data_IF_047022822534
#
_entry.id   IF_047022822534
#
_cell.length_a   1.000
_cell.length_b   1.000
_cell.length_c   1.000
_cell.angle_alpha   90.00
_cell.angle_beta   90.00
_cell.angle_gamma   90.00
#
_symmetry.space_group_name_H-M   'P 1'
#
loop_
_entity.id
_entity.type
_entity.pdbx_description
1 polymer ?
#
# COMPACT_ATOMS: atom_id res chain seq x y z
N UNK A 1 9.87 24.50 -14.38
CA UNK A 1 9.94 23.97 -13.22
C UNK A 1 9.81 24.82 -12.25
N UNK A 2 9.11 24.60 -10.66
CA UNK A 2 9.10 25.32 -9.85
C UNK A 2 8.82 24.43 -8.72
N UNK A 3 9.66 24.14 -7.87
CA UNK A 3 9.61 23.25 -6.64
C UNK A 3 8.66 23.38 -5.72
N UNK A 4 8.05 21.95 -5.23
CA UNK A 4 6.95 21.88 -4.59
C UNK A 4 7.42 21.23 -3.26
N UNK A 5 8.17 22.06 -3.04
CA UNK A 5 8.30 21.79 -1.14
C UNK A 5 7.72 22.62 -0.46
N UNK A 6 6.44 22.46 0.05
CA UNK A 6 5.11 23.04 0.51
C UNK A 6 5.43 22.60 1.92
N UNK A 7 6.10 22.90 2.73
CA UNK A 7 5.95 22.76 4.29
C UNK A 7 5.16 23.16 4.97
N UNK A 8 3.86 23.91 4.63
CA UNK A 8 3.25 24.90 4.90
C UNK A 8 2.09 23.85 6.08
N UNK A 9 1.74 22.70 5.63
CA UNK A 9 0.44 22.65 6.05
C UNK A 9 0.19 20.99 7.59
N UNK A 10 0.94 21.35 8.80
CA UNK A 10 -0.02 21.55 9.58
C UNK A 10 0.10 22.07 10.86
N UNK A 11 -1.62 22.18 10.75
CA UNK A 11 -1.67 23.24 11.86
C UNK A 11 -1.20 23.05 13.11
N UNK A 12 0.01 23.44 13.93
CA UNK A 12 0.29 23.70 14.84
C UNK A 12 -0.82 24.63 15.70
N UNK A 13 -1.94 24.84 16.39
CA UNK A 13 -2.89 25.76 17.17
C UNK A 13 -1.82 27.00 17.49
N UNK A 14 -2.17 27.64 16.52
CA UNK A 14 -1.43 29.57 16.71
C UNK A 14 -0.75 29.75 18.10
N UNK A 15 0.14 30.44 17.80
CA UNK A 15 0.01 32.21 16.69
C UNK A 15 1.16 31.79 15.85
N UNK A 16 1.34 33.15 15.06
CA UNK A 16 2.01 33.44 13.87
C UNK A 16 3.22 33.46 13.84
N UNK A 17 3.93 32.74 14.87
CA UNK A 17 5.39 32.70 14.88
C UNK A 17 5.82 31.94 13.57
N UNK A 18 6.51 32.97 12.82
CA UNK A 18 7.21 32.00 11.77
C UNK A 18 8.15 31.10 11.44
N UNK A 19 9.16 30.52 10.79
CA UNK A 19 10.15 30.36 11.34
C UNK A 19 10.81 30.34 12.48
N UNK A 20 11.70 29.94 13.47
CA UNK A 20 12.28 30.00 14.57
C UNK A 20 13.11 31.02 13.84
N UNK A 21 13.62 32.30 14.57
CA UNK A 21 14.11 33.72 14.23
C UNK A 21 13.54 34.12 13.32
N UNK A 22 12.12 34.40 12.69
CA UNK A 22 12.50 34.98 11.55
C UNK A 22 10.73 35.67 12.12
N UNK A 23 10.91 36.96 12.30
CA UNK A 23 10.32 37.98 12.78
C UNK A 23 9.70 38.98 11.55
N UNK A 24 8.72 38.29 10.94
CA UNK A 24 7.83 39.90 9.65
C UNK A 24 7.03 41.12 10.71
N UNK A 25 7.67 41.91 9.55
CA UNK A 25 6.85 43.10 10.02
C UNK A 25 5.26 43.03 9.62
N UNK A 26 4.79 43.98 11.31
CA UNK A 26 3.10 43.23 11.07
C UNK A 26 2.84 45.23 11.37
N UNK A 27 1.57 44.80 10.23
CA UNK A 27 1.38 46.40 9.90
C UNK A 27 0.87 47.28 11.19
N UNK A 28 0.15 46.50 12.59
CA UNK A 28 0.49 47.12 13.90
C UNK A 28 1.23 47.28 14.80
N UNK A 29 2.43 47.55 14.09
CA UNK A 29 3.43 47.75 14.92
C UNK A 29 3.32 48.77 15.70
N UNK A 30 4.10 48.70 16.74
CA UNK A 30 3.59 50.00 18.28
C UNK A 30 4.85 51.23 17.68
N UNK A 31 5.61 50.75 17.05
CA UNK A 31 6.72 51.66 16.80
C UNK A 31 6.59 52.52 15.38
N UNK A 32 5.74 51.75 14.51
CA UNK A 32 4.97 53.16 13.72
C UNK A 32 3.76 54.17 14.18
N UNK A 33 3.22 53.51 15.25
CA UNK A 33 1.84 54.55 16.15
C UNK A 33 2.61 56.16 16.19
N UNK A 34 1.85 57.05 15.03
CA UNK A 34 1.83 57.72 14.88
C UNK A 34 1.54 58.71 16.14
N UNK A 35 2.01 59.08 17.55
CA UNK A 35 1.28 59.37 18.65
C UNK A 35 1.85 60.36 19.17
N UNK A 36 1.91 61.46 19.91
CA UNK A 36 2.55 62.81 19.97
C UNK A 36 4.14 62.34 21.08
N UNK A 37 3.95 61.49 21.82
CA UNK A 37 4.94 60.97 23.15
C UNK A 37 5.57 60.30 21.35
N UNK A 38 5.56 59.27 20.94
CA UNK A 38 6.57 58.46 20.14
C UNK A 38 7.29 59.64 18.51
N UNK A 39 6.74 60.66 18.36
CA UNK A 39 6.95 61.71 17.66
C UNK A 39 7.91 62.42 17.99
N UNK A 40 7.38 62.70 19.37
CA UNK A 40 8.66 64.06 20.15
C UNK A 40 10.20 63.22 20.42
N UNK A 41 9.62 62.06 20.96
CA UNK A 41 10.97 61.54 22.19
C UNK A 41 11.08 59.93 21.38
N UNK A 42 10.72 59.64 20.42
CA UNK A 42 11.28 58.29 19.76
C UNK A 42 10.16 57.11 20.17
N UNK A 43 10.28 56.29 19.70
CA UNK A 43 9.79 54.96 20.48
C UNK A 43 11.27 53.74 21.34
N UNK A 44 10.39 54.48 22.55
CA UNK A 44 11.57 53.73 23.64
C UNK A 44 11.75 52.34 23.20
N UNK A 45 13.14 51.51 23.32
CA UNK A 45 13.10 50.44 23.38
C UNK A 45 13.47 49.83 24.96
N UNK A 46 12.35 48.90 25.54
CA UNK A 46 12.36 48.74 26.71
C UNK A 46 13.10 47.55 26.81
N UNK A 47 14.19 47.25 27.52
CA UNK A 47 14.75 45.92 27.76
C UNK A 47 14.15 45.47 29.01
N UNK A 48 13.68 44.21 28.78
CA UNK A 48 12.84 43.52 30.20
C UNK A 48 13.68 42.83 30.99
N UNK A 49 14.79 42.75 30.91
CA UNK A 49 15.79 42.30 31.65
C UNK A 49 16.13 43.51 32.76
N UNK A 50 16.48 43.46 34.01
CA UNK A 50 16.94 44.27 34.80
C UNK A 50 18.72 44.34 35.14
N UNK A 51 19.16 42.90 34.59
CA UNK A 51 20.69 42.70 34.87
C UNK A 51 21.03 42.22 33.60
N UNK A 52 21.03 42.87 32.56
CA UNK A 52 21.42 42.54 31.21
C UNK A 52 22.90 41.59 30.57
N UNK A 53 23.55 42.48 31.74
CA UNK A 53 25.15 42.72 31.13
C UNK A 53 25.89 41.90 33.21
N UNK A 54 24.95 41.51 33.69
CA UNK A 54 25.41 40.67 34.70
C UNK A 54 26.11 39.11 34.21
N UNK A 55 26.50 38.36 35.26
CA UNK A 55 26.93 37.01 35.03
C UNK A 55 26.30 36.46 35.65
N UNK A 56 26.03 35.03 34.93
CA UNK A 56 24.69 34.00 35.64
C UNK A 56 25.47 33.03 36.44
N UNK A 57 26.92 33.50 36.78
CA UNK A 57 28.03 31.98 37.19
C UNK A 57 27.22 31.55 39.05
N UNK A 58 26.84 32.97 39.57
CA UNK A 58 26.23 32.58 40.77
C UNK A 58 24.82 31.72 40.77
N UNK A 59 23.87 32.23 39.71
CA UNK A 59 22.60 31.92 39.41
C UNK A 59 22.57 29.86 39.13
N UNK A 60 23.66 29.73 38.09
CA UNK A 60 24.09 28.36 37.68
C UNK A 60 24.61 27.58 38.30
N UNK A 61 25.27 27.80 39.58
CA UNK A 61 26.17 27.24 40.73
C UNK A 61 25.74 25.50 40.57
N UNK A 62 24.37 25.37 40.81
CA UNK A 62 23.24 23.85 40.93
C UNK A 62 23.37 23.43 39.53
N UNK A 63 23.72 23.93 38.42
CA UNK A 63 23.60 23.25 37.01
C UNK A 63 24.62 22.25 37.12
N UNK A 64 24.22 20.93 37.03
CA UNK A 64 26.07 19.69 36.96
C UNK A 64 25.25 19.13 35.02
N UNK A 65 27.03 19.17 34.59
CA UNK A 65 26.54 18.31 33.15
C UNK A 65 25.63 17.14 32.76
N UNK A 66 25.81 16.22 34.12
CA UNK A 66 24.64 15.09 34.49
C UNK A 66 23.27 15.75 34.20
N UNK A 67 22.67 16.48 34.86
CA UNK A 67 21.42 16.89 35.07
C UNK A 67 21.01 17.75 33.40
N UNK A 68 21.86 18.51 32.91
CA UNK A 68 21.17 19.03 31.44
C UNK A 68 21.55 17.92 30.36
N UNK A 69 22.66 16.96 30.66
CA UNK A 69 22.42 15.55 29.85
C UNK A 69 21.11 14.54 29.97
N UNK A 70 20.75 14.23 31.62
CA UNK A 70 19.37 13.63 31.75
C UNK A 70 18.35 14.55 30.72
N UNK A 71 17.86 15.80 31.02
CA UNK A 71 17.27 16.05 30.04
C UNK A 71 16.71 16.13 28.81
N UNK A 72 18.17 16.55 27.95
CA UNK A 72 18.54 16.27 26.43
C UNK A 72 18.41 14.83 26.21
N UNK A 73 18.55 14.09 26.97
CA UNK A 73 18.70 12.44 26.65
C UNK A 73 16.48 12.35 26.56
N UNK A 74 16.33 12.89 27.69
CA UNK A 74 14.63 12.58 27.52
C UNK A 74 13.69 12.99 26.29
N UNK A 75 14.48 14.47 25.91
CA UNK A 75 13.73 14.99 24.89
C UNK A 75 14.13 14.21 23.45
N UNK A 76 15.16 13.95 23.85
CA UNK A 76 15.78 12.95 22.22
C UNK A 76 15.07 11.41 22.80
N UNK A 77 14.80 10.76 23.32
CA UNK A 77 14.09 9.67 23.69
C UNK A 77 12.62 10.15 23.14
N UNK A 78 11.93 10.87 23.50
CA UNK A 78 10.35 11.53 23.26
C UNK A 78 10.08 12.46 21.85
N UNK A 79 11.38 12.64 21.21
CA UNK A 79 11.58 12.95 19.69
C UNK A 79 11.24 11.60 19.28
N UNK A 80 12.28 10.72 19.44
CA UNK A 80 12.22 9.63 18.90
C UNK A 80 10.71 8.43 18.80
N UNK A 81 10.39 8.66 20.38
CA UNK A 81 8.99 8.07 20.15
C UNK A 81 7.62 8.49 19.51
N UNK A 82 8.18 10.09 18.96
CA UNK A 82 6.91 10.18 18.50
C UNK A 82 7.34 10.49 16.59
N UNK A 83 8.46 9.67 16.29
CA UNK A 83 8.82 9.75 15.23
C UNK A 83 9.03 8.65 14.39
N UNK A 84 9.14 7.59 15.33
CA UNK A 84 8.76 6.04 15.15
C UNK A 84 7.19 5.97 14.71
N UNK A 85 7.32 5.46 13.36
CA UNK A 85 5.48 5.02 12.99
C UNK A 85 5.48 4.08 14.01
N UNK A 86 4.19 4.59 14.73
CA UNK A 86 3.51 3.41 15.53
C UNK A 86 2.83 2.06 14.49
N UNK A 87 3.72 0.68 14.99
CA UNK A 87 3.74 -0.17 13.81
C UNK A 87 1.72 -0.27 14.28
N UNK A 88 1.14 0.50 12.78
CA UNK A 88 -0.17 0.37 12.86
C UNK A 88 -0.98 -1.01 12.95
N UNK A 89 -0.55 -2.07 14.31
CA UNK A 89 -0.97 -2.95 14.70
C UNK A 89 -2.54 -2.46 15.35
N UNK A 90 -3.06 -1.29 15.71
CA UNK A 90 -4.19 -1.09 15.98
C UNK A 90 -5.15 -1.04 14.83
N UNK A 91 -4.98 -0.46 13.77
CA UNK A 91 -5.47 -0.32 12.52
C UNK A 91 -5.33 -0.92 10.77
N UNK A 92 -4.67 -2.46 11.32
CA UNK A 92 -4.42 -3.35 9.75
C UNK A 92 -6.36 -3.18 9.28
N UNK A 93 -6.13 -2.24 8.51
CA UNK A 93 -7.49 -2.02 7.31
C UNK A 93 -8.21 -3.15 7.70
N UNK A 94 -9.79 -2.79 8.17
CA UNK A 94 -10.85 -3.31 8.36
C UNK A 94 -11.00 -4.02 6.94
N UNK A 95 -10.84 -5.32 6.35
CA UNK A 95 -11.37 -5.54 4.95
C UNK A 95 -13.04 -5.61 5.21
N UNK A 96 -13.90 -4.92 4.66
CA UNK A 96 -15.10 -4.55 4.45
C UNK A 96 -15.58 -6.31 3.91
N UNK A 97 -15.91 -7.50 4.13
CA UNK A 97 -15.89 -8.58 4.00
C UNK A 97 -16.96 -9.05 2.76
N UNK A 98 -18.29 -7.98 2.90
CA UNK A 98 -19.39 -7.81 2.42
C UNK A 98 -19.84 -7.47 0.97
N UNK A 99 -19.10 -5.90 0.93
CA UNK A 99 -18.83 -5.47 0.28
C UNK A 99 -17.81 -5.51 -0.97
N UNK A 100 -16.89 -5.72 -0.56
CA UNK A 100 -15.48 -6.32 -1.47
C UNK A 100 -15.38 -7.15 -2.10
N UNK A 101 -15.97 -8.31 -1.69
CA UNK A 101 -16.22 -10.03 -2.09
C UNK A 101 -17.15 -10.33 -2.70
N UNK A 102 -17.40 -11.62 -3.72
CA UNK A 102 -18.56 -11.80 -4.03
C UNK A 102 -18.36 -13.48 -4.11
N UNK A 103 -19.07 -14.56 -3.66
CA UNK A 103 -18.97 -15.94 -4.08
C UNK A 103 -18.62 -16.09 -5.63
N UNK A 104 -17.69 -16.88 -6.30
CA UNK A 104 -17.53 -17.08 -7.19
C UNK A 104 -18.39 -18.33 -7.52
N UNK A 105 -19.23 -18.63 -8.49
CA UNK A 105 -20.49 -19.31 -8.80
C UNK A 105 -20.46 -19.66 -10.04
N UNK A 106 -21.17 -20.72 -10.86
CA UNK A 106 -21.56 -20.50 -11.89
C UNK A 106 -22.60 -19.90 -12.52
N UNK A 107 -23.51 -19.00 -11.46
CA UNK A 107 -24.43 -18.18 -12.20
C UNK A 107 -23.35 -16.65 -12.14
N UNK A 108 -22.52 -16.69 -11.78
CA UNK A 108 -21.36 -15.45 -11.70
C UNK A 108 -20.81 -15.48 -12.65
N UNK A 109 -20.58 -17.05 -13.62
CA UNK A 109 -19.23 -16.58 -14.69
C UNK A 109 -18.87 -16.04 -15.90
N UNK A 110 -20.06 -15.60 -16.27
CA UNK A 110 -19.85 -14.12 -16.92
C UNK A 110 -19.14 -12.71 -16.21
N UNK A 111 -19.51 -12.72 -15.08
CA UNK A 111 -18.72 -11.46 -14.27
C UNK A 111 -17.43 -11.91 -13.68
N UNK A 112 -17.34 -13.28 -13.50
CA UNK A 112 -16.10 -13.70 -13.60
C UNK A 112 -15.13 -13.47 -14.55
N UNK A 113 -15.51 -14.22 -15.42
CA UNK A 113 -14.61 -14.03 -16.71
C UNK A 113 -14.51 -12.51 -17.31
N UNK A 114 -15.37 -11.59 -17.01
CA UNK A 114 -14.95 -9.76 -17.53
C UNK A 114 -13.89 -9.23 -16.05
N UNK A 115 -13.97 -9.53 -15.00
CA UNK A 115 -13.44 -9.32 -13.95
C UNK A 115 -11.94 -10.37 -14.18
N UNK A 116 -11.55 -10.83 -14.77
CA UNK A 116 -10.35 -11.93 -15.08
C UNK A 116 -9.92 -10.94 -16.09
N UNK A 117 -10.53 -10.96 -16.91
CA UNK A 117 -10.08 -9.95 -17.96
C UNK A 117 -9.84 -8.70 -17.83
N UNK A 118 -10.59 -8.26 -17.11
CA UNK A 118 -9.69 -6.69 -16.35
C UNK A 118 -8.32 -7.03 -15.22
N UNK A 119 -8.26 -7.54 -15.07
CA UNK A 119 -7.19 -8.11 -14.00
C UNK A 119 -6.02 -8.69 -14.87
N UNK A 120 -6.26 -9.14 -16.19
CA UNK A 120 -5.05 -9.42 -17.09
C UNK A 120 -4.88 -8.65 -17.97
N UNK A 121 -5.61 -7.52 -17.74
CA UNK A 121 -5.51 -5.89 -18.68
C UNK A 121 -4.74 -5.10 -17.67
N UNK A 122 -5.09 -3.77 -18.08
CA UNK A 122 -4.75 -2.54 -17.38
C UNK A 122 -5.56 -1.95 -16.00
N UNK A 123 -6.81 -2.92 -15.67
CA UNK A 123 -7.24 -1.61 -15.08
C UNK A 123 -6.72 -1.65 -13.44
N UNK A 124 -7.09 -0.42 -12.81
CA UNK A 124 -6.04 -0.36 -11.53
C UNK A 124 -6.90 -0.94 -10.74
N UNK A 125 -5.24 -2.04 -9.91
CA UNK A 125 -6.00 -2.76 -8.67
C UNK A 125 -6.53 -2.08 -7.57
N UNK A 126 -6.72 -0.91 -7.21
CA UNK A 126 -7.25 -0.52 -6.17
C UNK A 126 -9.04 -0.28 -6.89
N UNK A 127 -9.33 -0.31 -8.14
CA UNK A 127 -11.10 -0.61 -8.74
C UNK A 127 -11.03 -2.27 -8.22
N UNK A 128 -10.41 -2.96 -9.16
CA UNK A 128 -10.20 -3.88 -8.53
C UNK A 128 -10.83 -5.07 -7.30
N UNK A 129 -10.19 -3.97 -6.38
CA UNK A 129 -9.93 -4.54 -5.40
C UNK A 129 -11.55 -4.37 -4.83
N UNK A 130 -12.20 -3.68 -5.00
CA UNK A 130 -13.83 -3.10 -4.65
C UNK A 130 -14.83 -3.96 -4.75
N UNK A 131 -14.69 -5.27 -6.18
CA UNK A 131 -15.53 -6.39 -5.87
C UNK A 131 -14.57 -7.25 -6.49
N UNK A 132 -13.54 -8.19 -5.66
CA UNK A 132 -13.27 -9.20 -6.02
C UNK A 132 -13.97 -10.67 -6.15
N UNK A 133 -14.09 -11.63 -6.96
CA UNK A 133 -14.53 -13.16 -6.66
C UNK A 133 -13.67 -13.65 -5.28
N UNK A 134 -14.48 -14.77 -5.09
CA UNK A 134 -13.95 -15.39 -3.95
C UNK A 134 -14.03 -17.42 -3.83
N UNK A 135 -13.32 -17.97 -4.39
CA UNK A 135 -13.25 -18.80 -4.59
C UNK A 135 -13.53 -20.10 -3.39
N UNK A 136 -14.20 -21.03 -3.18
CA UNK A 136 -14.36 -21.72 -2.33
C UNK A 136 -12.93 -22.52 -2.24
N UNK A 137 -12.60 -23.55 -3.54
CA UNK A 137 -11.30 -23.85 -3.89
C UNK A 137 -10.05 -23.21 -4.24
N UNK A 138 -9.30 -22.90 -3.01
CA UNK A 138 -8.33 -22.24 -4.15
C UNK A 138 -7.30 -22.71 -5.20
N UNK A 139 -7.35 -24.04 -5.49
CA UNK A 139 -6.93 -24.99 -7.05
C UNK A 139 -7.93 -23.69 -8.19
N UNK A 140 -9.35 -23.55 -7.75
CA UNK A 140 -9.95 -22.97 -9.18
C UNK A 140 -9.06 -21.14 -9.54
N UNK A 141 -8.70 -21.10 -8.58
CA UNK A 141 -8.17 -19.71 -8.37
C UNK A 141 -6.81 -19.76 -9.58
N UNK A 142 -6.08 -21.12 -9.30
CA UNK A 142 -4.47 -21.13 -9.99
C UNK A 142 -5.40 -21.74 -11.66
N UNK A 143 -6.15 -22.00 -11.70
CA UNK A 143 -6.74 -22.67 -12.62
C UNK A 143 -6.75 -21.61 -13.75
N UNK A 144 -7.99 -20.96 -12.90
CA UNK A 144 -8.55 -19.38 -13.66
C UNK A 144 -7.69 -18.39 -13.97
N UNK A 145 -6.56 -18.07 -13.09
CA UNK A 145 -5.34 -17.35 -13.21
C UNK A 145 -5.01 -17.79 -14.65
N UNK A 146 -4.19 -19.16 -15.23
CA UNK A 146 -4.13 -19.54 -16.74
C UNK A 146 -4.93 -19.84 -17.48
N UNK A 147 -6.46 -19.40 -17.04
CA UNK A 147 -7.13 -19.43 -18.20
C UNK A 147 -7.37 -18.16 -18.89
N UNK A 148 -7.12 -17.18 -18.19
CA UNK A 148 -7.17 -16.02 -18.65
C UNK A 148 -5.57 -15.24 -18.96
N UNK A 149 -4.78 -15.75 -18.69
CA UNK A 149 -3.35 -15.61 -19.12
C UNK A 149 -2.83 -13.90 -18.11
N UNK A 150 -3.13 -14.03 -16.58
CA UNK A 150 -3.47 -13.18 -16.23
C UNK A 150 -1.55 -13.07 -15.76
N UNK A 151 -1.08 -11.92 -15.90
CA UNK A 151 0.64 -11.18 -16.02
C UNK A 151 0.70 -11.98 -13.95
N UNK A 152 1.71 -12.85 -14.21
CA UNK A 152 2.60 -12.91 -13.04
C UNK A 152 2.15 -11.81 -11.76
N UNK A 153 2.62 -10.77 -12.20
CA UNK A 153 2.84 -9.66 -11.01
C UNK A 153 1.30 -9.75 -10.24
N UNK A 154 0.19 -9.52 -11.47
CA UNK A 154 -1.60 -8.70 -11.10
C UNK A 154 -1.90 -10.67 -10.62
N UNK A 155 -1.37 -11.69 -10.87
CA UNK A 155 -2.06 -12.74 -10.23
C UNK A 155 -1.31 -12.85 -8.91
N UNK A 156 0.18 -13.27 -8.12
CA UNK A 156 0.75 -13.21 -7.46
C UNK A 156 -0.58 -11.90 -6.33
N UNK A 157 -0.60 -10.43 -7.07
CA UNK A 157 -1.71 -9.88 -5.97
C UNK A 157 -2.74 -10.31 -5.60
N UNK A 158 -3.49 -10.85 -6.87
CA UNK A 158 -5.03 -11.50 -6.45
C UNK A 158 -4.99 -12.35 -5.37
N UNK A 159 -3.75 -13.56 -5.89
CA UNK A 159 -3.48 -14.18 -4.02
C UNK A 159 -3.59 -13.89 -2.74
N UNK A 160 -2.38 -12.86 -2.94
CA UNK A 160 -2.04 -12.34 -1.83
C UNK A 160 -3.79 -11.31 -1.43
N UNK A 161 -4.71 -11.03 -2.21
CA UNK A 161 -5.81 -10.66 -1.85
C UNK A 161 -6.53 -11.13 -1.31
N UNK A 162 -6.88 -12.71 -1.85
CA UNK A 162 -7.80 -13.60 -1.67
C UNK A 162 -7.36 -14.09 -0.08
N UNK A 163 -5.79 -14.07 0.20
CA UNK A 163 -5.18 -14.88 1.24
C UNK A 163 -5.72 -13.49 2.79
N UNK A 164 -5.54 -12.45 2.20
CA UNK A 164 -5.83 -11.39 3.16
C UNK A 164 -7.43 -11.29 3.75
N UNK A 165 -8.09 -11.82 2.69
CA UNK A 165 -9.73 -11.94 2.85
C UNK A 165 -10.13 -13.02 4.28
N UNK A 166 -9.15 -14.11 3.28
CA UNK A 166 -9.39 -15.49 4.06
C UNK A 166 -8.55 -15.11 5.38
N UNK A 167 -7.72 -14.62 5.73
CA UNK A 167 -7.37 -14.24 7.09
C UNK A 167 -8.21 -13.74 7.89
N UNK A 168 -9.20 -12.31 7.48
CA UNK A 168 -9.93 -11.74 8.13
C UNK A 168 -11.36 -11.91 8.28
N UNK A 169 -11.69 -12.90 7.68
CA UNK A 169 -12.70 -13.99 7.27
C UNK A 169 -12.80 -15.27 8.97
N UNK A 170 -11.43 -15.69 8.79
CA UNK A 170 -11.02 -16.50 10.19
C UNK A 170 -10.95 -15.53 11.27
N UNK A 171 -10.20 -14.82 11.10
CA UNK A 171 -10.36 -13.50 12.84
C UNK A 171 -11.59 -13.09 13.32
N UNK A 172 -12.04 -12.68 11.99
CA UNK A 172 -13.78 -12.56 12.55
C UNK A 172 -14.65 -13.51 13.49
N UNK A 173 -14.29 -14.56 13.09
CA UNK A 173 -14.71 -16.00 13.71
C UNK A 173 -14.43 -16.77 15.03
N UNK A 174 -13.40 -16.11 15.10
CA UNK A 174 -12.37 -16.70 15.83
C UNK A 174 -12.23 -16.26 17.02
N UNK A 175 -12.34 -16.56 18.98
CA UNK A 175 -11.40 -16.40 19.90
C UNK A 175 -10.34 -17.27 20.02
N UNK A 176 -9.24 -16.83 19.77
CA UNK A 176 -7.60 -16.83 20.20
C UNK A 176 -7.10 -18.20 20.25
N UNK A 177 -6.97 -18.97 18.54
CA UNK A 177 -6.12 -20.17 18.30
C UNK A 177 -5.18 -19.46 17.35
N UNK A 178 -3.92 -19.93 17.02
CA UNK A 178 -2.98 -19.49 16.46
C UNK A 178 -3.46 -20.11 15.01
N UNK A 179 -3.49 -19.09 14.18
CA UNK A 179 -4.00 -18.49 12.89
C UNK A 179 -2.76 -19.75 11.96
N UNK A 180 -2.78 -20.73 11.31
CA UNK A 180 -1.85 -21.49 10.45
C UNK A 180 -1.14 -20.23 9.34
N UNK A 181 -0.25 -20.25 9.06
CA UNK A 181 0.35 -19.26 8.10
C UNK A 181 -0.09 -19.87 6.63
N UNK A 182 -0.66 -18.58 6.23
CA UNK A 182 -1.28 -18.32 5.18
C UNK A 182 -0.01 -18.89 4.15
N UNK A 183 1.09 -18.56 4.15
CA UNK A 183 2.07 -18.92 2.84
C UNK A 183 2.46 -19.83 2.86
N UNK A 184 2.57 -21.14 3.84
CA UNK A 184 2.62 -22.29 3.97
C UNK A 184 1.14 -22.68 2.66
N UNK A 185 0.35 -22.86 3.42
CA UNK A 185 -1.21 -23.32 2.84
C UNK A 185 -1.39 -23.05 1.17
N UNK A 186 -1.11 -21.99 1.16
CA UNK A 186 -0.98 -21.43 -0.57
C UNK A 186 0.45 -22.34 -1.20
N UNK A 187 1.36 -22.35 -0.70
CA UNK A 187 2.65 -22.70 -1.27
C UNK A 187 1.89 -24.54 -1.69
N UNK A 188 1.85 -25.18 -0.38
CA UNK A 188 1.26 -26.72 -0.48
C UNK A 188 -0.51 -26.98 -1.55
N UNK A 189 -0.84 -26.02 -1.70
CA UNK A 189 -2.15 -25.59 -3.05
C UNK A 189 -1.42 -25.83 -4.33
N UNK A 190 -0.43 -24.73 -4.55
CA UNK A 190 0.29 -24.08 -5.47
C UNK A 190 1.31 -25.56 -6.23
N UNK A 191 1.70 -26.28 -5.07
CA UNK A 191 3.02 -27.30 -5.71
C UNK A 191 1.71 -28.86 -5.90
N UNK A 192 0.60 -28.88 -5.01
CA UNK A 192 -0.42 -29.69 -5.79
C UNK A 192 -0.86 -29.72 -7.36
N UNK A 193 -1.43 -28.02 -7.25
CA UNK A 193 -2.05 -27.74 -8.39
C UNK A 193 -1.27 -27.99 -9.75
N UNK A 194 0.51 -27.54 -9.66
CA UNK A 194 1.43 -28.26 -10.19
C UNK A 194 1.87 -29.70 -10.27
N UNK A 195 1.64 -30.27 -9.70
CA UNK A 195 1.84 -31.79 -9.80
C UNK A 195 0.40 -32.65 -10.78
N UNK A 196 -0.38 -32.02 -10.53
CA UNK A 196 -1.76 -31.93 -11.19
C UNK A 196 -1.66 -31.91 -12.95
N UNK A 197 -0.53 -30.84 -13.29
CA UNK A 197 -0.63 -30.40 -14.19
C UNK A 197 0.29 -31.00 -15.02
N UNK A 198 1.23 -31.98 -14.61
CA UNK A 198 2.63 -32.80 -15.33
C UNK A 198 2.27 -34.03 -15.81
N UNK A 199 1.08 -34.64 -15.34
CA UNK A 199 0.08 -35.73 -16.35
C UNK A 199 -0.17 -35.55 -17.67
N UNK A 200 -1.22 -34.11 -17.48
CA UNK A 200 -2.10 -33.37 -18.48
C UNK A 200 -0.88 -33.20 -19.41
N UNK A 201 0.24 -32.22 -19.23
CA UNK A 201 1.34 -32.05 -20.04
C UNK A 201 1.92 -33.33 -21.09
N UNK A 202 2.00 -34.24 -19.99
CA UNK A 202 2.62 -35.69 -20.72
C UNK A 202 1.88 -35.96 -21.73
N UNK A 203 0.58 -35.94 -21.07
CA UNK A 203 -0.55 -36.75 -22.11
C UNK A 203 -0.74 -35.82 -23.31
N UNK A 204 -0.59 -33.92 -23.53
CA UNK A 204 -0.79 -33.37 -24.74
C UNK A 204 0.43 -33.52 -25.87
N UNK A 205 1.51 -33.58 -25.01
CA UNK A 205 2.89 -34.01 -26.12
C UNK A 205 2.77 -35.07 -26.79
N UNK A 206 2.78 -36.55 -26.05
CA UNK A 206 2.08 -37.67 -26.41
C UNK A 206 1.15 -37.94 -27.53
N UNK A 207 -0.08 -37.12 -27.57
CA UNK A 207 -0.89 -37.53 -28.58
C UNK A 207 -0.48 -36.34 -29.54
N UNK A 208 0.60 -35.45 -29.43
CA UNK A 208 1.24 -34.46 -30.64
C UNK A 208 1.78 -35.65 -31.81
N UNK A 209 2.80 -36.31 -30.71
CA UNK A 209 4.12 -37.18 -31.24
C UNK A 209 3.29 -38.63 -32.21
N UNK A 210 1.94 -38.68 -32.28
CA UNK A 210 1.28 -39.91 -32.98
C UNK A 210 1.05 -39.12 -34.93
N UNK A 211 1.48 -39.79 -35.59
CA UNK A 211 1.72 -39.56 -36.82
C UNK A 211 0.00 -39.23 -37.50
N UNK A 212 -0.20 -38.39 -38.16
CA UNK A 212 -1.59 -38.29 -38.39
C UNK A 212 -1.30 -39.27 -39.62
N UNK A 213 -2.28 -40.43 -39.24
CA UNK A 213 -2.52 -41.69 -40.54
C UNK A 213 -3.91 -41.11 -41.51
N UNK A 214 -3.47 -39.96 -42.35
CA UNK A 214 -4.39 -40.07 -43.43
C UNK A 214 -4.40 -41.44 -44.43
N UNK A 215 -5.86 -41.88 -44.06
CA UNK A 215 -5.48 -43.17 -44.39
C UNK A 215 -5.65 -42.64 -46.35
N UNK A 216 -4.53 -43.18 -47.32
CA UNK A 216 -4.91 -42.72 -48.75
C UNK A 216 -5.92 -43.57 -49.22
N UNK A 217 -7.29 -42.86 -49.64
CA UNK A 217 -7.94 -43.45 -50.66
C UNK A 217 -7.09 -43.58 -51.92
N UNK A 218 -7.04 -44.64 -52.47
CA UNK A 218 -6.25 -44.91 -53.69
C UNK A 218 -7.87 -45.05 -54.42
N UNK A 219 -7.64 -43.86 -55.19
CA UNK A 219 -8.67 -43.77 -56.31
C UNK A 219 -7.53 -44.04 -57.68
N UNK A 220 -7.70 -45.64 -57.91
CA UNK A 220 -7.01 -46.10 -59.55
C UNK A 220 -8.35 -45.35 -60.08
N UNK A 221 -8.08 -44.30 -61.30
CA UNK A 221 -8.98 -44.19 -62.57
C UNK A 221 -7.90 -43.81 -63.78
N UNK A 222 -8.26 -45.17 -64.13
CA UNK A 222 -7.81 -45.38 -65.90
C UNK A 222 -8.78 -45.39 -66.81
N UNK A 223 -9.21 -44.18 -67.61
CA UNK A 223 -10.03 -44.23 -68.51
C UNK A 223 -9.98 -43.21 -69.74
N UNK A 224 -9.95 -43.08 -70.84
CA UNK A 224 -9.50 -41.88 -71.44
C UNK A 224 -11.08 -41.71 -72.15
N UNK A 225 -11.14 -40.59 -72.76
CA UNK A 225 -11.53 -39.90 -74.06
C UNK A 225 -13.21 -39.32 -73.72
N UNK A 226 -13.15 -38.06 -74.02
CA UNK A 226 -13.80 -37.50 -75.62
C UNK A 226 -13.58 -35.73 -75.38
N UNK A 227 -13.24 -35.45 -76.79
CA UNK A 227 -13.98 -34.10 -77.62
C UNK A 227 -13.51 -32.48 -76.62
N UNK A 228 -12.24 -31.92 -77.60
CA UNK A 228 -12.73 -30.81 -78.53
C UNK A 228 -11.40 -30.23 -78.82
#
# INVERSE_FOLDING_TARGET
MLSAHLYEKRPLKKPRIGPPDVYPQDPKQKEDELNVTNVKHGFPQSTHLNDEFGSARDKSHNITANRVGAYFNAIIASKEKLNTLLDSGRNKQKINMKDNFWPATQRTKDTIKAWFKDLAGTKPLMILSKRAPNFNKKEETFTTLCEYQVPMMRAAWFIKLSSAYAAAVTEAKMKKRQIPDPTTEWTSTLLKFLKDQVPKLQEYYAQMEKPQNTPVSNQSNDADQKLA
#
